data_IF_481870534568
#
_entry.id   IF_481870534568
#
_cell.length_a   1.000
_cell.length_b   1.000
_cell.length_c   1.000
_cell.angle_alpha   90.00
_cell.angle_beta   90.00
_cell.angle_gamma   90.00
#
_symmetry.space_group_name_H-M   'P 1'
#
loop_
_entity.id
_entity.type
_entity.pdbx_description
1 polymer ?
#
# COMPACT_ATOMS: atom_id res chain seq x y z
N UNK A 1 6.78 11.83 13.43
CA UNK A 1 6.58 10.93 12.85
C UNK A 1 7.92 10.85 11.98
N UNK A 2 8.51 9.98 11.43
CA UNK A 2 9.62 9.40 10.75
C UNK A 2 9.61 8.28 10.05
N UNK A 3 9.94 8.45 8.83
CA UNK A 3 10.29 7.80 7.79
C UNK A 3 11.25 6.70 7.89
N UNK A 4 10.96 5.47 7.45
CA UNK A 4 12.47 4.16 7.31
C UNK A 4 13.19 5.27 6.65
N UNK A 5 14.80 4.97 6.24
CA UNK A 5 15.80 5.14 5.30
C UNK A 5 15.61 5.07 3.59
N UNK A 6 14.89 3.56 3.75
CA UNK A 6 14.56 3.37 2.13
C UNK A 6 13.30 3.87 1.77
N UNK A 7 12.90 4.70 2.51
CA UNK A 7 11.54 5.42 2.74
C UNK A 7 10.33 4.81 2.45
N UNK A 8 9.98 3.60 2.26
CA UNK A 8 8.92 2.48 2.57
C UNK A 8 8.17 2.58 3.69
N UNK A 9 8.64 3.11 5.12
CA UNK A 9 7.42 3.06 6.36
C UNK A 9 7.75 4.08 7.00
N UNK A 10 6.36 4.71 7.22
CA UNK A 10 6.16 5.98 7.90
C UNK A 10 5.73 5.33 9.39
N UNK A 11 6.97 5.95 10.22
CA UNK A 11 6.36 5.87 11.78
C UNK A 11 5.62 6.92 12.28
N UNK A 12 4.32 6.78 12.90
CA UNK A 12 4.14 7.92 13.55
C UNK A 12 3.82 7.62 15.11
N UNK A 13 4.33 8.39 15.88
CA UNK A 13 3.56 8.03 17.71
C UNK A 13 2.47 9.08 18.22
N UNK A 14 1.99 8.32 18.78
CA UNK A 14 0.32 9.66 19.62
C UNK A 14 0.50 9.53 20.73
N UNK A 15 -0.19 10.70 21.35
CA UNK A 15 -0.40 10.69 22.45
C UNK A 15 -1.08 9.75 23.71
N UNK A 16 -1.84 8.88 23.39
CA UNK A 16 -2.56 7.53 24.04
C UNK A 16 -1.72 6.05 23.96
N UNK A 17 -0.22 6.40 23.64
CA UNK A 17 0.82 5.53 24.01
C UNK A 17 0.89 4.68 23.36
N UNK A 18 0.35 4.99 21.92
CA UNK A 18 0.51 4.25 20.29
C UNK A 18 1.81 4.34 19.56
N UNK A 19 2.17 3.56 18.81
CA UNK A 19 2.82 3.91 18.08
C UNK A 19 2.43 2.86 16.11
N UNK A 20 2.26 3.76 15.39
CA UNK A 20 1.74 3.18 14.03
C UNK A 20 2.59 2.51 13.01
N UNK A 21 3.14 1.77 12.38
CA UNK A 21 3.52 1.69 10.98
C UNK A 21 2.87 1.59 10.19
N UNK A 22 3.37 2.51 8.72
CA UNK A 22 2.80 2.82 7.32
C UNK A 22 3.04 2.54 6.39
N UNK A 23 2.41 1.67 5.57
CA UNK A 23 3.06 1.97 4.37
C UNK A 23 2.99 3.10 3.71
N UNK A 24 4.12 3.91 2.91
CA UNK A 24 4.29 5.21 2.49
C UNK A 24 4.15 4.82 0.68
N UNK A 25 3.78 6.03 0.17
CA UNK A 25 3.54 5.80 -1.65
C UNK A 25 4.38 4.94 -2.10
N UNK A 26 5.82 5.15 -1.78
CA UNK A 26 6.48 4.22 -2.16
C UNK A 26 6.41 2.67 -1.96
N UNK A 27 6.27 2.39 -0.52
CA UNK A 27 6.13 1.25 -0.15
C UNK A 27 4.83 0.23 -0.65
N UNK A 28 3.93 1.23 -0.87
CA UNK A 28 2.34 0.65 -1.78
C UNK A 28 3.08 0.49 -3.31
N UNK A 29 3.57 1.06 -3.87
CA UNK A 29 4.31 0.89 -5.22
C UNK A 29 5.27 -0.07 -5.35
N UNK A 30 5.68 -0.04 -4.39
CA UNK A 30 7.09 -1.59 -4.38
C UNK A 30 6.13 -2.78 -4.16
N UNK A 31 5.21 -2.51 -3.18
CA UNK A 31 4.18 -3.94 -2.82
C UNK A 31 3.26 -4.48 -4.30
N UNK A 32 3.02 -3.46 -5.00
CA UNK A 32 1.78 -3.22 -6.05
C UNK A 32 2.94 -4.09 -7.46
N UNK A 33 4.24 -3.84 -7.10
CA UNK A 33 5.35 -4.36 -8.36
C UNK A 33 5.73 -5.58 -8.12
N UNK A 34 5.91 -6.12 -6.89
CA UNK A 34 6.30 -7.51 -6.51
C UNK A 34 5.20 -8.49 -6.43
N UNK A 35 4.05 -7.80 -5.55
CA UNK A 35 3.45 -8.99 -5.59
C UNK A 35 2.46 -9.32 -6.70
N UNK A 36 2.19 -10.23 -7.22
CA UNK A 36 0.87 -10.54 -8.41
C UNK A 36 -0.55 -9.93 -7.40
N UNK A 37 -0.59 -9.00 -8.01
CA UNK A 37 -1.75 -8.28 -7.36
C UNK A 37 -2.82 -8.85 -8.77
N UNK A 38 -3.59 -9.66 -8.12
CA UNK A 38 -4.84 -9.89 -9.24
C UNK A 38 -5.44 -9.16 -9.97
N UNK A 39 -4.89 -9.26 -11.42
CA UNK A 39 -5.33 -8.03 -12.80
C UNK A 39 -6.55 -8.80 -12.58
N UNK A 40 -7.68 -8.03 -12.58
CA UNK A 40 -8.91 -8.89 -13.35
C UNK A 40 -8.50 -9.08 -15.18
N UNK A 41 -9.08 -10.46 -15.44
CA UNK A 41 -9.16 -10.37 -17.18
C UNK A 41 -10.12 -9.38 -17.45
N UNK A 42 -10.35 -10.19 -18.63
CA UNK A 42 -11.32 -8.50 -19.55
C UNK A 42 -13.06 -9.08 -19.50
N UNK A 43 -12.88 -10.49 -18.98
CA UNK A 43 -14.29 -10.69 -18.69
C UNK A 43 -14.76 -10.89 -18.00
N UNK A 44 -13.92 -10.52 -16.68
CA UNK A 44 -14.17 -9.88 -15.23
C UNK A 44 -14.19 -8.23 -15.10
N UNK A 45 -14.09 -7.80 -16.02
CA UNK A 45 -14.07 -6.13 -16.30
C UNK A 45 -15.13 -5.77 -16.58
N UNK A 46 -15.37 -6.69 -17.48
CA UNK A 46 -17.29 -6.52 -18.35
C UNK A 46 -18.30 -6.76 -17.09
N UNK A 47 -17.84 -8.22 -16.97
CA UNK A 47 -18.79 -8.71 -15.51
C UNK A 47 -18.77 -7.76 -14.53
N UNK A 48 -18.29 -6.85 -14.33
CA UNK A 48 -18.36 -6.15 -12.87
C UNK A 48 -18.32 -4.68 -13.03
N UNK A 49 -18.60 -4.33 -14.60
CA UNK A 49 -18.38 -3.02 -14.93
C UNK A 49 -17.13 -2.15 -15.06
N UNK A 50 -16.42 -2.61 -14.68
CA UNK A 50 -14.94 -1.54 -14.71
C UNK A 50 -14.36 -1.35 -16.13
N UNK A 51 -14.32 -0.22 -16.14
CA UNK A 51 -14.01 0.27 -17.76
C UNK A 51 -12.54 -0.17 -18.20
#
# INVERSE_FOLDING_TARGET
AVFSPDGKWLLTASEDHTARAWLSAKGIADWLDREEVYRFTETEKQFYGIP
#
